data_IF_257959860688
#
_entry.id   IF_257959860688
#
_cell.length_a   1.000
_cell.length_b   1.000
_cell.length_c   1.000
_cell.angle_alpha   90.00
_cell.angle_beta   90.00
_cell.angle_gamma   90.00
#
_symmetry.space_group_name_H-M   'P 1'
#
loop_
_entity.id
_entity.type
_entity.pdbx_description
1 polymer ?
#
# COMPACT_ATOMS: atom_id res chain seq x y z
N UNK A 1 21.23 10.50 10.71
CA UNK A 1 20.04 11.52 9.81
C UNK A 1 20.57 10.82 8.25
N UNK A 2 19.52 10.19 7.41
CA UNK A 2 19.66 9.85 6.11
C UNK A 2 20.69 10.61 5.42
N UNK A 3 21.74 10.19 4.25
CA UNK A 3 22.20 10.65 3.36
C UNK A 3 21.63 11.10 2.15
N UNK A 4 19.78 10.74 2.11
CA UNK A 4 19.82 10.44 0.95
C UNK A 4 18.82 11.51 0.44
N UNK A 5 19.10 11.61 -1.21
CA UNK A 5 18.52 12.96 -1.69
C UNK A 5 16.80 12.95 -1.25
N UNK A 6 16.49 14.00 -1.46
CA UNK A 6 15.05 14.48 -1.59
C UNK A 6 14.25 13.81 -2.11
N UNK A 7 12.91 13.62 -2.25
CA UNK A 7 12.03 13.22 -3.82
C UNK A 7 12.44 11.77 -4.00
N UNK A 8 13.85 10.85 -3.68
CA UNK A 8 14.27 9.65 -3.78
C UNK A 8 13.31 8.35 -4.24
N UNK A 9 12.02 8.61 -3.43
CA UNK A 9 11.02 7.46 -3.41
C UNK A 9 9.47 8.37 -3.60
N UNK A 10 9.10 7.66 -4.87
CA UNK A 10 7.63 8.33 -5.22
C UNK A 10 6.49 7.42 -5.38
N UNK A 11 5.71 7.28 -4.24
CA UNK A 11 4.38 6.61 -4.07
C UNK A 11 2.97 7.00 -4.82
N UNK A 12 2.59 6.11 -5.12
CA UNK A 12 0.82 6.48 -5.94
C UNK A 12 -0.11 5.49 -5.43
N UNK A 13 -0.86 5.81 -5.14
CA UNK A 13 -2.52 5.36 -4.87
C UNK A 13 -3.41 6.16 -4.71
N UNK A 14 -4.75 5.46 -3.90
CA UNK A 14 -6.01 6.54 -3.50
C UNK A 14 -5.23 6.89 -1.79
N UNK A 15 -5.24 7.97 -2.23
CA UNK A 15 -5.47 8.92 -0.69
C UNK A 15 -7.19 9.00 -0.14
N UNK A 16 -7.39 8.08 1.11
CA UNK A 16 -8.66 7.46 1.52
C UNK A 16 -8.93 8.51 2.97
N UNK A 17 -9.85 8.76 2.75
CA UNK A 17 -9.99 8.75 4.60
C UNK A 17 -10.61 7.50 5.61
N UNK A 18 -10.12 7.00 6.16
CA UNK A 18 -10.82 5.71 7.04
C UNK A 18 -11.74 6.30 8.13
N UNK A 19 -12.79 5.94 7.83
CA UNK A 19 -14.21 5.89 9.05
C UNK A 19 -14.15 4.74 9.69
N UNK A 20 -13.20 4.68 10.56
CA UNK A 20 -13.04 3.36 11.43
C UNK A 20 -13.95 3.10 12.76
N UNK A 21 -14.61 2.18 12.84
CA UNK A 21 -14.72 1.66 14.35
C UNK A 21 -15.22 0.50 14.41
N UNK A 22 -15.57 -0.26 15.45
CA UNK A 22 -15.75 -1.69 16.10
C UNK A 22 -16.93 -2.23 15.89
N UNK A 23 -17.46 -2.96 15.04
CA UNK A 23 -18.82 -3.61 14.80
C UNK A 23 -18.78 -5.06 14.64
N UNK A 24 -20.51 -5.66 15.34
CA UNK A 24 -20.29 -6.85 15.46
C UNK A 24 -20.89 -7.41 13.96
N UNK A 25 -20.88 -9.05 13.56
CA UNK A 25 -20.88 -9.77 13.01
C UNK A 25 -21.77 -9.51 12.13
N UNK A 26 -22.84 -9.20 12.86
CA UNK A 26 -24.25 -9.01 12.04
C UNK A 26 -24.28 -7.96 11.30
N UNK A 27 -23.33 -6.82 11.36
CA UNK A 27 -23.23 -5.32 10.83
C UNK A 27 -22.54 -5.93 9.26
N UNK A 28 -21.86 -7.04 9.49
CA UNK A 28 -20.59 -7.48 7.89
C UNK A 28 -21.66 -8.00 7.61
N UNK A 29 -22.63 -8.99 8.08
CA UNK A 29 -23.96 -9.51 7.07
C UNK A 29 -24.61 -8.89 6.68
N UNK A 30 -25.14 -8.06 7.09
CA UNK A 30 -26.33 -6.82 6.54
C UNK A 30 -25.74 -6.32 5.15
N UNK A 31 -24.66 -6.08 5.13
CA UNK A 31 -24.36 -5.08 4.18
C UNK A 31 -23.07 -6.33 3.12
N UNK A 32 -22.78 -7.84 3.56
CA UNK A 32 -22.78 -8.48 2.64
C UNK A 32 -20.90 -8.69 2.50
N UNK A 33 -20.41 -8.15 3.77
CA UNK A 33 -18.86 -8.25 4.04
C UNK A 33 -18.43 -9.13 4.69
N UNK A 34 -17.27 -9.63 4.34
CA UNK A 34 -16.38 -10.64 5.07
C UNK A 34 -15.61 -9.71 6.19
N UNK A 35 -15.22 -10.75 6.97
CA UNK A 35 -13.99 -10.39 7.99
C UNK A 35 -12.69 -10.32 7.11
N UNK A 36 -11.53 -10.15 7.31
CA UNK A 36 -10.46 -9.74 6.50
C UNK A 36 -10.31 -9.40 4.97
N UNK A 37 -11.42 -8.89 4.47
CA UNK A 37 -11.62 -8.36 3.50
C UNK A 37 -11.46 -7.04 3.05
N UNK A 38 -11.10 -6.66 1.35
CA UNK A 38 -11.17 -5.33 1.32
C UNK A 38 -11.52 -5.12 -0.31
N UNK A 39 -12.99 -4.67 -0.68
CA UNK A 39 -13.98 -4.16 -1.71
C UNK A 39 -13.97 -3.08 -1.73
N UNK A 40 -13.98 -2.68 -3.28
CA UNK A 40 -14.59 -1.54 -3.42
C UNK A 40 -16.14 -1.28 -3.39
N UNK A 41 -16.90 -0.30 -2.99
CA UNK A 41 -17.80 0.40 -2.32
C UNK A 41 -18.78 0.55 -4.12
N UNK A 42 -19.80 -0.23 -3.87
CA UNK A 42 -20.78 -0.45 -4.58
C UNK A 42 -22.19 0.55 -3.94
N UNK A 43 -23.42 0.47 -5.12
CA UNK A 43 -24.83 1.46 -4.74
C UNK A 43 -25.19 0.58 -3.71
N UNK A 44 -25.00 -0.21 -2.69
CA UNK A 44 -26.08 -0.58 -1.75
C UNK A 44 -24.80 -0.10 -0.32
N UNK A 45 -23.73 -0.06 -0.57
CA UNK A 45 -23.00 0.25 0.15
C UNK A 45 -22.99 1.63 0.73
N UNK A 46 -23.63 2.36 -0.05
CA UNK A 46 -23.51 3.99 0.03
C UNK A 46 -24.11 4.29 1.34
N UNK A 47 -24.92 3.44 1.62
CA UNK A 47 -26.11 3.66 2.76
C UNK A 47 -25.94 3.14 4.04
N UNK A 48 -24.89 2.47 4.03
CA UNK A 48 -23.51 1.80 5.03
C UNK A 48 -23.08 3.09 5.83
N UNK A 49 -22.31 3.83 5.02
CA UNK A 49 -21.37 5.14 5.47
C UNK A 49 -22.40 6.28 6.54
N UNK A 50 -23.13 6.35 6.04
CA UNK A 50 -24.45 7.13 6.54
C UNK A 50 -24.64 6.55 7.79
N UNK A 51 -25.18 5.14 8.24
CA UNK A 51 -25.48 4.65 8.94
C UNK A 51 -24.55 4.28 9.85
N UNK A 52 -23.04 4.04 9.32
CA UNK A 52 -21.98 4.30 10.26
C UNK A 52 -21.89 5.58 11.28
N UNK A 53 -21.66 6.44 10.45
CA UNK A 53 -21.40 7.55 11.30
C UNK A 53 -22.68 8.19 12.28
N UNK A 54 -24.04 8.07 11.69
CA UNK A 54 -24.72 8.30 12.60
C UNK A 54 -25.28 7.59 13.81
N UNK A 55 -24.65 5.82 13.60
CA UNK A 55 -25.23 4.88 15.02
C UNK A 55 -23.76 4.07 15.70
N UNK A 56 -22.60 4.53 14.94
CA UNK A 56 -21.63 4.01 15.77
C UNK A 56 -20.27 4.88 16.46
N UNK A 57 -19.46 5.08 16.94
CA UNK A 57 -18.46 6.16 17.86
C UNK A 57 -17.66 5.58 16.44
N UNK A 58 -17.60 6.57 15.57
CA UNK A 58 -16.08 6.48 14.58
C UNK A 58 -15.39 7.63 14.80
N UNK A 59 -13.99 6.63 14.19
CA UNK A 59 -12.57 7.47 13.91
C UNK A 59 -12.18 8.01 13.01
N UNK A 60 -11.73 9.06 12.49
CA UNK A 60 -11.76 9.31 11.64
C UNK A 60 -10.13 9.58 11.05
N UNK A 61 -9.39 8.12 10.51
CA UNK A 61 -7.97 8.32 10.45
C UNK A 61 -7.57 8.47 8.84
N UNK A 62 -6.13 9.64 8.72
CA UNK A 62 -5.91 9.46 7.45
C UNK A 62 -5.23 8.19 6.89
N UNK A 63 -5.83 8.03 5.87
CA UNK A 63 -5.25 6.38 5.19
C UNK A 63 -4.78 6.62 4.21
N UNK A 64 -5.06 5.34 3.35
CA UNK A 64 -4.80 5.30 2.03
C UNK A 64 -2.88 4.23 1.87
N UNK A 65 -3.40 3.25 1.16
CA UNK A 65 -2.31 1.61 1.51
C UNK A 65 -1.04 2.31 1.29
N UNK A 66 -0.43 2.75 0.06
CA UNK A 66 1.05 3.69 -0.41
C UNK A 66 1.24 5.15 0.38
N UNK A 67 -0.34 5.63 0.79
CA UNK A 67 0.10 7.08 1.76
C UNK A 67 0.86 6.66 3.01
N UNK A 68 0.15 5.51 3.53
CA UNK A 68 0.73 4.28 5.26
C UNK A 68 2.11 4.20 4.44
N UNK A 69 2.28 3.30 3.77
CA UNK A 69 3.82 2.89 3.56
C UNK A 69 5.19 4.03 3.80
N UNK A 70 4.25 5.39 2.83
CA UNK A 70 5.56 6.92 3.37
C UNK A 70 5.63 7.39 4.01
N UNK A 71 4.05 7.27 4.77
CA UNK A 71 4.52 7.64 6.26
C UNK A 71 5.56 7.07 6.93
N UNK A 72 5.35 5.65 7.34
CA UNK A 72 5.98 4.87 7.84
C UNK A 72 7.41 4.91 7.12
N UNK A 73 7.90 5.16 6.32
CA UNK A 73 9.47 4.93 5.43
C UNK A 73 9.85 6.06 5.81
N UNK A 74 9.28 7.57 6.07
CA UNK A 74 9.65 8.57 6.23
C UNK A 74 9.94 8.79 8.15
N UNK A 75 8.78 8.54 9.02
CA UNK A 75 9.14 8.19 10.15
C UNK A 75 10.50 7.29 10.37
N UNK A 76 10.77 6.15 9.99
CA UNK A 76 11.94 5.29 10.01
C UNK A 76 13.21 6.11 9.25
N UNK A 77 13.01 6.70 8.14
CA UNK A 77 14.36 7.48 7.74
C UNK A 77 14.25 8.66 8.55
N UNK A 78 13.64 9.73 9.25
CA UNK A 78 13.43 10.55 10.34
C UNK A 78 13.88 11.77 9.57
N UNK A 79 14.54 11.98 8.39
CA UNK A 79 14.57 13.05 7.75
C UNK A 79 13.19 13.73 7.05
N UNK A 80 13.01 14.80 6.22
CA UNK A 80 11.62 15.17 5.80
C UNK A 80 11.81 15.16 4.25
N UNK A 81 10.94 14.84 3.30
CA UNK A 81 10.99 15.06 1.98
C UNK A 81 11.70 14.19 1.40
N UNK A 82 11.83 12.83 1.95
CA UNK A 82 12.75 11.84 1.52
C UNK A 82 11.81 10.95 0.21
N UNK A 83 10.12 10.96 0.67
CA UNK A 83 9.35 10.34 0.31
C UNK A 83 8.40 11.40 -0.54
N UNK A 84 7.71 11.05 -1.95
CA UNK A 84 6.63 12.13 -2.69
C UNK A 84 5.43 11.36 -2.63
N UNK A 85 4.41 11.67 -2.29
CA UNK A 85 3.19 10.82 -2.98
C UNK A 85 1.89 11.43 -4.08
N UNK A 86 1.60 11.13 -4.94
CA UNK A 86 0.61 11.45 -5.53
C UNK A 86 -0.52 10.55 -5.78
N UNK A 87 -2.12 11.65 -5.85
CA UNK A 87 -3.20 10.46 -5.36
C UNK A 87 -3.88 12.12 -5.85
N UNK A 88 -5.54 11.81 -5.76
CA UNK A 88 -6.50 12.79 -5.91
C UNK A 88 -7.69 13.00 -4.74
N UNK A 89 -7.71 14.14 -4.68
CA UNK A 89 -8.34 14.66 -3.21
C UNK A 89 -9.51 15.39 -3.86
N UNK A 90 -10.28 15.57 -3.28
CA UNK A 90 -11.23 16.64 -3.09
C UNK A 90 -10.75 17.59 -2.87
N UNK A 91 -11.47 19.15 -2.59
CA UNK A 91 -11.28 20.36 -1.89
C UNK A 91 -12.05 20.85 -1.01
N UNK A 92 -11.66 19.68 -0.23
CA UNK A 92 -12.53 19.77 0.89
C UNK A 92 -11.53 19.32 2.43
N UNK A 93 -12.22 19.24 3.41
CA UNK A 93 -11.29 19.19 5.01
C UNK A 93 -10.71 17.98 5.14
N UNK A 94 -11.20 16.71 4.24
CA UNK A 94 -10.78 15.35 4.39
C UNK A 94 -9.91 15.88 3.69
N UNK A 95 -9.66 16.27 2.35
CA UNK A 95 -8.37 16.50 1.32
C UNK A 95 -7.53 17.29 2.53
N UNK A 96 -7.88 18.05 3.05
CA UNK A 96 -7.12 18.62 3.84
C UNK A 96 -6.47 17.73 4.81
N UNK A 97 -7.18 17.11 6.00
CA UNK A 97 -6.51 16.06 6.80
C UNK A 97 -5.83 15.40 6.00
N UNK A 98 -5.91 15.27 5.19
CA UNK A 98 -5.11 13.66 4.65
C UNK A 98 -3.44 14.83 3.94
N UNK A 99 -3.83 15.68 3.57
CA UNK A 99 -2.17 16.14 3.01
C UNK A 99 -1.51 16.83 4.53
N UNK A 100 -2.37 17.34 5.82
CA UNK A 100 -1.88 17.41 6.97
C UNK A 100 -1.34 16.56 7.66
N UNK A 101 -1.99 15.45 7.93
CA UNK A 101 -1.25 13.95 8.42
C UNK A 101 0.18 13.51 7.53
N UNK A 102 -0.09 13.37 6.16
CA UNK A 102 0.99 13.13 5.25
C UNK A 102 2.27 14.47 5.68
N UNK A 103 1.75 15.74 5.16
CA UNK A 103 3.19 16.12 5.65
C UNK A 103 3.51 16.90 7.01
N UNK A 104 2.85 16.39 7.90
CA UNK A 104 2.99 16.26 9.66
C UNK A 104 4.03 15.14 9.49
N UNK A 105 4.10 14.43 8.65
CA UNK A 105 5.22 12.64 9.16
C UNK A 105 6.08 13.52 7.90
N UNK A 106 6.31 14.26 7.01
CA UNK A 106 7.37 15.00 6.38
C UNK A 106 7.54 14.03 4.65
N UNK A 107 6.34 13.56 4.43
CA UNK A 107 6.07 13.12 2.97
C UNK A 107 5.85 14.49 2.48
N UNK A 108 6.20 14.61 0.60
CA UNK A 108 5.90 15.54 0.00
C UNK A 108 4.95 15.13 -0.52
N UNK A 109 3.70 16.17 -0.40
CA UNK A 109 1.98 15.57 -0.97
C UNK A 109 2.41 16.34 -2.09
N UNK A 110 1.88 15.57 -3.46
CA UNK A 110 1.40 16.23 -4.59
C UNK A 110 0.38 15.69 -5.19
N UNK A 111 -0.68 16.02 -4.39
CA UNK A 111 -2.49 16.00 -4.87
C UNK A 111 -2.77 16.16 -6.02
N UNK A 112 -3.52 15.56 -7.04
CA UNK A 112 -4.69 16.64 -8.01
C UNK A 112 -5.74 16.36 -6.80
N UNK A 113 -6.32 18.07 -7.21
CA UNK A 113 -7.30 18.66 -6.46
C UNK A 113 -8.63 18.60 -7.49
N UNK A 114 -9.65 17.90 -7.66
CA UNK A 114 -11.14 18.12 -7.74
C UNK A 114 -12.03 19.09 -7.15
N UNK A 115 -12.47 20.05 -8.10
CA UNK A 115 -13.08 21.04 -7.33
C UNK A 115 -14.84 20.88 -6.97
N UNK A 116 -15.40 19.51 -7.90
CA UNK A 116 -16.68 18.97 -7.96
C UNK A 116 -16.97 17.71 -6.55
N UNK A 117 -15.75 17.02 -6.47
CA UNK A 117 -15.72 15.40 -6.22
C UNK A 117 -15.20 15.30 -4.97
N UNK A 118 -15.75 14.81 -3.93
CA UNK A 118 -15.32 14.59 -2.24
C UNK A 118 -14.76 13.93 -2.90
N UNK A 119 -13.30 14.19 -1.19
CA UNK A 119 -12.54 13.43 -1.32
C UNK A 119 -12.66 12.08 -0.29
N UNK A 120 -12.30 10.53 -1.11
CA UNK A 120 -12.43 9.24 -0.94
C UNK A 120 -12.65 9.17 0.39
N UNK A 121 -13.04 8.05 0.64
CA UNK A 121 -13.19 7.66 1.93
C UNK A 121 -13.57 6.07 2.39
N UNK A 122 -12.93 5.32 2.97
CA UNK A 122 -12.82 4.07 3.43
C UNK A 122 -13.39 3.85 4.73
N UNK A 123 -14.65 2.95 4.43
CA UNK A 123 -15.42 1.71 6.47
C UNK A 123 -14.27 0.78 6.83
N UNK A 124 -13.45 1.13 7.62
CA UNK A 124 -12.40 0.25 8.04
C UNK A 124 -13.40 -0.19 9.74
N UNK A 125 -14.07 -1.59 9.42
CA UNK A 125 -14.95 -2.17 9.92
C UNK A 125 -14.29 -3.23 11.10
N UNK A 126 -13.81 -3.11 12.52
CA UNK A 126 -13.14 -4.17 13.31
C UNK A 126 -14.04 -4.83 13.79
N UNK A 127 -14.15 -6.29 13.78
CA UNK A 127 -14.77 -7.47 14.24
C UNK A 127 -13.68 -8.45 14.93
N UNK A 128 -13.58 -8.11 16.11
CA UNK A 128 -12.54 -8.68 16.79
C UNK A 128 -11.00 -8.71 16.27
N UNK A 129 -10.21 -9.01 16.17
CA UNK A 129 -9.01 -9.10 15.17
C UNK A 129 -9.01 -9.00 13.62
N UNK A 130 -10.29 -9.15 13.33
CA UNK A 130 -10.30 -8.85 12.00
C UNK A 130 -10.61 -7.94 11.60
N UNK A 131 -10.49 -7.22 10.03
CA UNK A 131 -11.07 -5.99 9.28
C UNK A 131 -11.96 -6.37 8.35
N UNK A 132 -12.90 -5.67 7.74
CA UNK A 132 -13.47 -5.65 6.64
C UNK A 132 -13.25 -4.09 6.01
N UNK A 133 -12.69 -3.49 4.47
CA UNK A 133 -12.46 -2.74 4.17
C UNK A 133 -13.60 -2.25 3.00
N UNK A 134 -14.42 -1.25 2.60
CA UNK A 134 -15.34 -1.12 1.92
C UNK A 134 -14.47 0.39 1.49
N UNK A 135 -14.20 0.30 0.38
CA UNK A 135 -13.29 1.84 0.03
C UNK A 135 -14.42 2.23 -0.95
N UNK A 136 -14.45 3.59 -0.91
CA UNK A 136 -15.64 5.02 -1.20
C UNK A 136 -14.59 5.58 -2.48
N UNK A 137 -14.04 5.12 -3.29
CA UNK A 137 -12.87 6.00 -3.98
C UNK A 137 -13.53 7.08 -4.05
N UNK A 138 -14.90 7.96 -4.78
CA UNK A 138 -15.04 9.28 -5.02
C UNK A 138 -13.84 9.82 -5.94
N UNK A 139 -13.45 11.45 -5.50
CA UNK A 139 -12.56 12.58 -5.87
C UNK A 139 -11.24 11.28 -6.05
N UNK A 140 -10.35 10.21 -5.52
CA UNK A 140 -9.43 9.62 -6.21
C UNK A 140 -9.29 8.98 -6.97
N UNK A 141 -11.20 8.46 -7.64
CA UNK A 141 -11.09 7.78 -9.24
C UNK A 141 -10.84 9.01 -9.94
N UNK A 142 -10.65 10.10 -9.51
CA UNK A 142 -10.53 11.65 -10.68
C UNK A 142 -9.25 11.54 -10.79
N UNK A 143 -8.23 10.85 -10.52
CA UNK A 143 -6.80 10.70 -10.88
C UNK A 143 -6.80 10.61 -12.57
N UNK A 144 -5.73 11.62 -12.87
CA UNK A 144 -5.25 11.61 -14.50
C UNK A 144 -4.11 12.02 -14.41
N UNK A 145 -3.96 11.11 -15.71
CA UNK A 145 -1.96 11.15 -15.79
C UNK A 145 -1.64 12.31 -16.29
N UNK A 146 -2.73 13.30 -16.86
CA UNK A 146 -1.76 14.75 -17.24
C UNK A 146 -1.24 15.01 -15.69
N UNK A 147 -1.80 15.11 -14.18
CA UNK A 147 -0.86 15.64 -13.55
C UNK A 147 -0.12 15.27 -13.33
N UNK A 148 1.03 13.74 -13.86
CA UNK A 148 2.23 13.77 -13.39
C UNK A 148 2.51 14.69 -14.67
N UNK A 149 2.49 15.09 -15.89
CA UNK A 149 2.59 15.35 -16.73
C UNK A 149 3.38 16.86 -16.53
N UNK A 150 2.60 17.38 -15.45
CA UNK A 150 3.35 18.95 -15.22
C UNK A 150 4.45 18.89 -15.06
N UNK A 151 5.27 20.29 -15.40
CA UNK A 151 6.52 20.74 -14.92
C UNK A 151 7.08 20.18 -14.03
N UNK A 152 6.47 20.33 -13.03
CA UNK A 152 6.78 20.24 -11.51
C UNK A 152 7.14 18.77 -11.25
N UNK A 153 5.71 18.28 -11.46
CA UNK A 153 5.91 16.66 -11.21
C UNK A 153 6.83 15.44 -11.93
N UNK A 154 6.96 16.25 -13.55
CA UNK A 154 7.78 15.32 -13.98
C UNK A 154 9.58 15.20 -13.92
N UNK A 155 10.15 17.09 -13.04
CA UNK A 155 11.37 16.84 -12.50
C UNK A 155 11.18 15.99 -11.19
N UNK A 156 10.33 15.85 -10.73
CA UNK A 156 9.91 14.84 -8.96
C UNK A 156 10.43 13.31 -9.99
N UNK A 157 9.77 13.14 -11.06
CA UNK A 157 9.50 11.67 -11.68
C UNK A 157 11.36 11.46 -11.95
N UNK A 158 11.67 12.60 -12.88
CA UNK A 158 12.93 12.44 -13.50
C UNK A 158 14.27 12.36 -12.33
N UNK A 159 14.11 12.69 -11.02
CA UNK A 159 14.84 12.66 -10.35
C UNK A 159 14.55 11.59 -8.84
N UNK A 160 13.73 10.75 -8.69
CA UNK A 160 13.37 10.16 -8.25
C UNK A 160 14.11 8.77 -8.38
N UNK A 161 14.76 7.71 -7.78
CA UNK A 161 15.13 6.59 -8.23
C UNK A 161 14.47 5.34 -7.45
N UNK A 162 13.27 5.15 -7.26
CA UNK A 162 12.62 4.28 -6.72
C UNK A 162 10.98 5.04 -6.87
N UNK A 163 10.53 3.80 -7.19
CA UNK A 163 8.74 4.11 -7.17
C UNK A 163 7.91 2.80 -6.55
N UNK A 164 6.90 2.90 -5.73
CA UNK A 164 6.53 2.52 -5.26
C UNK A 164 4.47 2.66 -5.60
N UNK A 165 3.99 1.56 -6.19
CA UNK A 165 2.63 1.63 -6.71
C UNK A 165 1.62 -0.02 -6.11
N UNK A 166 0.84 1.06 -5.40
CA UNK A 166 -0.26 0.02 -4.88
C UNK A 166 -0.99 -0.98 -6.22
N UNK A 167 -1.91 -1.73 -6.14
CA UNK A 167 -2.39 -2.50 -6.77
C UNK A 167 -3.81 -2.12 -7.10
N UNK A 168 -3.97 -1.55 -5.68
CA UNK A 168 -5.14 -0.42 -5.64
C UNK A 168 -5.13 0.62 -6.28
N UNK A 169 -4.61 1.47 -7.62
CA UNK A 169 -3.92 2.25 -7.97
C UNK A 169 -4.43 1.86 -10.01
N UNK A 170 -4.21 0.65 -9.65
CA UNK A 170 -4.87 -0.20 -10.94
C UNK A 170 -6.04 0.28 -11.47
N UNK A 171 -7.56 -0.01 -10.19
CA UNK A 171 -8.84 0.26 -10.64
C UNK A 171 -9.11 2.20 -11.04
N UNK A 172 -7.41 2.60 -10.95
CA UNK A 172 -7.86 4.43 -11.17
C UNK A 172 -7.26 5.01 -12.56
N UNK A 173 -6.20 4.28 -12.31
CA UNK A 173 -5.28 4.98 -13.79
C UNK A 173 -4.09 4.01 -14.28
N UNK A 174 -4.38 3.06 -14.58
CA UNK A 174 -3.44 2.24 -15.52
C UNK A 174 -2.76 2.91 -16.43
N UNK A 175 -2.84 4.31 -16.97
CA UNK A 175 -2.19 4.59 -17.62
C UNK A 175 -0.56 5.62 -16.98
N UNK A 176 -0.76 5.96 -15.58
CA UNK A 176 -0.50 6.36 -14.92
C UNK A 176 0.61 5.59 -14.53
N UNK A 177 0.41 4.11 -14.10
CA UNK A 177 1.30 3.52 -13.56
C UNK A 177 2.03 3.10 -14.48
N UNK A 178 1.70 2.84 -16.06
CA UNK A 178 2.46 2.05 -16.76
C UNK A 178 3.44 3.62 -16.82
N UNK A 179 3.22 4.59 -17.25
CA UNK A 179 4.25 5.71 -17.52
C UNK A 179 5.10 5.71 -16.33
N UNK A 180 4.88 5.56 -15.25
CA UNK A 180 5.82 5.35 -14.38
C UNK A 180 7.09 4.00 -14.44
N UNK A 181 6.36 3.16 -14.85
CA UNK A 181 7.11 1.60 -14.87
C UNK A 181 7.80 1.43 -16.33
N UNK A 182 6.91 2.36 -17.28
CA UNK A 182 8.47 2.70 -18.38
C UNK A 182 9.49 3.47 -18.32
N UNK A 183 9.50 4.39 -17.26
CA UNK A 183 10.15 5.28 -16.92
C UNK A 183 11.53 4.60 -16.50
N UNK A 184 10.71 4.05 -15.64
CA UNK A 184 11.55 3.24 -14.42
C UNK A 184 13.23 2.27 -15.21
N UNK A 185 11.99 1.37 -16.51
CA UNK A 185 12.96 0.61 -16.79
C UNK A 185 13.71 1.61 -18.07
N UNK A 186 13.52 2.28 -18.73
CA UNK A 186 14.24 3.38 -19.38
C UNK A 186 15.71 3.89 -18.77
N UNK A 187 15.32 4.38 -17.32
CA UNK A 187 16.67 5.06 -17.09
C UNK A 187 17.22 4.14 -15.42
N UNK A 188 16.75 2.79 -15.72
CA UNK A 188 17.31 1.51 -14.48
C UNK A 188 17.03 2.19 -13.36
N UNK A 189 15.89 2.53 -13.12
CA UNK A 189 15.25 2.95 -11.78
C UNK A 189 14.55 1.86 -11.54
N UNK A 190 14.20 1.20 -9.84
CA UNK A 190 13.45 0.37 -9.31
C UNK A 190 12.07 0.91 -9.54
N UNK A 191 10.99 0.10 -10.08
CA UNK A 191 9.95 0.04 -9.58
C UNK A 191 8.92 -1.23 -8.94
N UNK A 192 8.77 -0.16 -7.81
CA UNK A 192 7.97 -1.53 -6.81
C UNK A 192 6.15 -1.31 -6.94
N UNK A 193 5.91 -2.90 -6.73
CA UNK A 193 4.25 -2.73 -6.91
C UNK A 193 4.21 -3.51 -5.35
N UNK A 194 2.56 -3.73 -5.49
CA UNK A 194 2.05 -4.39 -4.33
C UNK A 194 0.89 -5.15 -4.81
N UNK A 195 0.68 -6.22 -4.83
CA UNK A 195 -0.92 -6.74 -5.27
C UNK A 195 -2.17 -6.64 -4.40
N UNK A 196 -1.95 -5.61 -2.92
CA UNK A 196 -3.14 -5.14 -2.55
C UNK A 196 -4.04 -5.94 -2.07
N UNK A 197 -4.56 -6.31 -2.91
CA UNK A 197 -6.10 -7.21 -2.34
C UNK A 197 -6.17 -8.28 -3.54
N UNK A 198 -7.29 -9.24 -3.22
CA UNK A 198 -7.20 -10.37 -3.82
C UNK A 198 -7.72 -9.68 -5.55
N UNK A 199 -8.93 -9.32 -4.85
CA UNK A 199 -9.87 -8.29 -6.24
C UNK A 199 -9.38 -7.69 -7.71
N UNK A 200 -8.17 -7.29 -6.98
CA UNK A 200 -7.37 -6.97 -8.26
C UNK A 200 -6.49 -7.91 -8.99
N UNK A 201 -6.43 -9.21 -8.68
CA UNK A 201 -6.09 -10.13 -9.32
C UNK A 201 -6.84 -11.10 -9.87
N UNK A 202 -8.00 -10.95 -9.20
CA UNK A 202 -9.63 -11.41 -9.71
C UNK A 202 -9.96 -11.08 -10.80
N UNK A 203 -10.14 -9.47 -10.75
CA UNK A 203 -11.21 -8.61 -11.79
C UNK A 203 -9.75 -7.45 -12.82
N UNK A 204 -8.93 -7.39 -12.10
CA UNK A 204 -7.86 -6.25 -12.87
C UNK A 204 -6.45 -7.08 -13.47
N UNK A 205 -6.63 -8.52 -13.41
CA UNK A 205 -5.49 -9.30 -14.41
C UNK A 205 -4.89 -8.93 -15.17
N UNK A 206 -5.37 -8.48 -16.32
CA UNK A 206 -5.22 -8.14 -17.66
C UNK A 206 -4.32 -6.63 -17.42
N UNK A 207 -4.87 -6.02 -16.69
CA UNK A 207 -3.71 -4.38 -16.37
C UNK A 207 -2.24 -4.51 -15.88
N UNK A 208 -2.93 -5.41 -14.53
CA UNK A 208 -2.04 -5.96 -13.84
C UNK A 208 -0.70 -6.99 -14.27
N UNK A 209 -1.05 -7.70 -15.54
CA UNK A 209 -0.08 -8.11 -16.13
C UNK A 209 1.03 -7.34 -17.35
N UNK A 210 0.38 -6.50 -17.57
CA UNK A 210 1.16 -5.46 -18.31
C UNK A 210 2.00 -4.56 -17.79
N UNK A 211 1.64 -4.68 -16.32
CA UNK A 211 2.50 -4.06 -15.77
C UNK A 211 3.55 -4.54 -14.86
N UNK A 212 3.26 -6.23 -15.14
CA UNK A 212 4.17 -6.95 -14.11
C UNK A 212 5.82 -7.05 -15.07
N UNK A 213 5.75 -7.18 -16.18
CA UNK A 213 7.30 -7.18 -16.88
C UNK A 213 8.27 -5.97 -16.45
N UNK A 214 7.74 -5.33 -16.06
CA UNK A 214 8.06 -3.54 -14.94
C UNK A 214 8.78 -3.38 -13.86
N UNK A 215 7.72 -4.47 -13.02
CA UNK A 215 8.04 -4.83 -11.69
C UNK A 215 9.28 -5.39 -11.26
N UNK A 216 10.63 -4.26 -10.18
CA UNK A 216 11.82 -5.18 -9.75
C UNK A 216 11.25 -5.55 -8.54
N UNK A 217 10.32 -5.28 -7.81
CA UNK A 217 9.92 -5.79 -5.98
C UNK A 217 8.43 -5.84 -6.10
N UNK A 218 7.71 -6.94 -5.78
CA UNK A 218 6.60 -7.36 -5.91
C UNK A 218 6.40 -7.88 -4.60
N UNK A 219 5.13 -6.86 -4.06
CA UNK A 219 4.60 -6.85 -2.15
C UNK A 219 3.53 -7.97 -2.57
N UNK A 220 3.09 -8.05 -1.85
CA UNK A 220 1.63 -8.94 -1.50
C UNK A 220 1.78 -9.85 0.17
N UNK A 221 0.35 -10.25 0.41
CA UNK A 221 0.14 -11.16 1.66
C UNK A 221 -0.38 -12.68 0.76
N UNK A 222 -0.53 -13.32 1.77
CA UNK A 222 -0.67 -14.88 1.03
C UNK A 222 -1.91 -15.12 0.48
N UNK A 223 -2.82 -14.47 1.27
CA UNK A 223 -4.82 -14.19 0.18
C UNK A 223 -4.29 -13.59 -0.79
N UNK A 224 -3.23 -12.47 -1.12
CA UNK A 224 -3.41 -12.04 -2.47
C UNK A 224 -2.51 -12.31 -3.58
N UNK A 225 -1.10 -13.44 -2.85
CA UNK A 225 -0.85 -14.04 -3.87
C UNK A 225 -1.39 -15.41 -4.80
N UNK A 226 -2.39 -16.05 -3.44
CA UNK A 226 -3.00 -17.41 -3.90
C UNK A 226 -3.68 -16.54 -4.47
N UNK A 227 -4.84 -15.75 -4.96
CA UNK A 227 -5.68 -14.82 -6.06
C UNK A 227 -4.82 -14.82 -7.24
N UNK A 228 -3.49 -13.91 -7.16
CA UNK A 228 -2.66 -13.72 -8.18
C UNK A 228 -2.03 -14.91 -8.64
N UNK A 229 -2.34 -16.25 -8.09
CA UNK A 229 -1.87 -17.50 -8.58
C UNK A 229 -2.99 -17.95 -9.55
N UNK A 230 -4.45 -17.77 -9.48
CA UNK A 230 -5.12 -18.07 -9.94
C UNK A 230 -5.13 -17.91 -11.06
N UNK A 231 -5.07 -16.51 -11.11
CA UNK A 231 -5.49 -15.42 -12.16
C UNK A 231 -4.05 -15.50 -13.39
N UNK A 232 -2.89 -15.88 -12.82
CA UNK A 232 -1.91 -16.02 -13.90
C UNK A 232 -1.71 -17.68 -14.08
N UNK A 233 -2.44 -18.45 -13.66
CA UNK A 233 -2.55 -19.67 -14.51
C UNK A 233 -1.30 -20.82 -13.54
N UNK A 234 -0.97 -20.27 -12.44
CA UNK A 234 0.10 -21.19 -11.72
C UNK A 234 -0.22 -22.45 -11.34
N UNK A 235 -1.77 -22.57 -10.80
CA UNK A 235 -1.97 -24.13 -10.30
C UNK A 235 -1.72 -24.27 -8.99
N UNK A 236 -1.25 -23.62 -8.07
CA UNK A 236 -0.71 -23.38 -6.93
C UNK A 236 -1.42 -23.18 -5.66
N UNK A 237 -1.45 -23.44 -4.71
CA UNK A 237 -1.90 -22.31 -3.68
C UNK A 237 -0.41 -22.02 -2.21
N UNK A 238 0.65 -22.95 -2.71
CA UNK A 238 1.98 -23.05 -2.40
C UNK A 238 2.46 -21.38 -2.54
N UNK A 239 2.52 -20.45 -1.11
CA UNK A 239 2.89 -19.07 -0.97
C UNK A 239 4.79 -19.40 -1.92
N UNK A 240 5.39 -20.53 -1.04
CA UNK A 240 6.67 -20.64 -2.02
C UNK A 240 6.75 -20.86 -3.14
N UNK A 241 5.79 -21.30 -3.82
CA UNK A 241 6.05 -21.59 -5.34
C UNK A 241 5.07 -20.38 -6.00
N UNK A 242 4.59 -20.06 -5.66
CA UNK A 242 3.61 -18.60 -6.13
C UNK A 242 4.71 -17.70 -6.40
N UNK A 243 5.49 -17.41 -5.53
CA UNK A 243 6.53 -16.95 -5.16
C UNK A 243 7.78 -17.03 -6.47
N UNK A 244 8.24 -18.39 -6.07
CA UNK A 244 9.27 -18.73 -7.38
C UNK A 244 8.67 -18.46 -8.66
N UNK A 245 7.30 -18.09 -9.07
CA UNK A 245 6.68 -18.35 -10.34
C UNK A 245 6.53 -16.96 -10.46
N UNK A 246 6.05 -16.07 -9.60
CA UNK A 246 6.39 -14.39 -9.59
C UNK A 246 7.83 -13.81 -10.20
N UNK A 247 8.17 -14.59 -9.72
CA UNK A 247 9.97 -13.84 -9.72
C UNK A 247 10.11 -14.38 -10.80
N UNK A 248 10.35 -15.84 -11.45
CA UNK A 248 9.89 -16.09 -13.19
C UNK A 248 9.80 -15.55 -14.30
N UNK A 249 8.60 -14.64 -13.83
CA UNK A 249 7.61 -14.38 -15.11
C UNK A 249 8.66 -13.26 -15.53
N UNK A 250 8.51 -13.09 -17.01
CA UNK A 250 9.10 -12.37 -18.14
C UNK A 250 9.38 -10.67 -17.56
N UNK A 251 10.40 -9.98 -17.95
CA UNK A 251 10.76 -8.98 -17.13
C UNK A 251 11.62 -8.25 -18.49
N UNK A 252 11.32 -6.97 -18.32
CA UNK A 252 11.78 -5.65 -19.24
C UNK A 252 13.18 -5.29 -18.79
N UNK A 253 13.52 -5.13 -17.82
CA UNK A 253 14.24 -5.00 -16.98
C UNK A 253 15.52 -6.16 -16.89
N UNK A 254 16.90 -5.89 -17.00
CA UNK A 254 17.75 -6.82 -16.53
C UNK A 254 17.86 -7.30 -15.23
N UNK A 255 17.38 -6.60 -14.01
CA UNK A 255 17.47 -6.95 -12.91
C UNK A 255 16.63 -7.92 -12.56
N UNK A 256 16.97 -8.55 -11.77
CA UNK A 256 15.87 -9.99 -11.22
C UNK A 256 14.99 -9.20 -10.14
N UNK A 257 13.67 -9.95 -10.35
CA UNK A 257 12.54 -9.47 -9.80
C UNK A 257 12.83 -10.42 -8.12
N UNK A 258 12.36 -9.21 -7.68
CA UNK A 258 12.59 -10.25 -6.17
C UNK A 258 11.13 -9.82 -5.45
N UNK A 259 10.38 -10.71 -4.78
CA UNK A 259 9.21 -11.18 -4.20
C UNK A 259 9.47 -11.11 -2.52
N UNK A 260 8.20 -10.80 -2.47
CA UNK A 260 7.90 -9.92 -1.11
C UNK A 260 6.66 -10.70 -0.23
N UNK A 261 6.53 -12.06 0.18
CA UNK A 261 5.47 -12.03 0.09
C UNK A 261 5.49 -12.42 2.24
N UNK A 262 4.28 -11.71 2.74
CA UNK A 262 3.78 -11.62 4.23
C UNK A 262 2.88 -12.68 4.20
N UNK A 263 2.71 -13.36 5.38
CA UNK A 263 1.99 -14.38 5.77
C UNK A 263 1.40 -14.17 7.24
N UNK A 264 0.88 -12.59 7.70
CA UNK A 264 0.43 -12.33 9.16
C UNK A 264 1.53 -12.67 10.66
N UNK A 265 1.29 -13.72 10.94
CA UNK A 265 2.75 -14.74 12.14
C UNK A 265 3.45 -15.67 11.63
N UNK A 266 3.29 -16.12 10.31
CA UNK A 266 4.12 -16.86 9.77
C UNK A 266 5.54 -16.20 9.24
N UNK A 267 6.34 -17.26 8.84
CA UNK A 267 7.98 -16.36 8.28
C UNK A 267 7.12 -15.60 6.60
N UNK A 268 8.37 -14.67 6.75
CA UNK A 268 7.60 -13.82 5.09
C UNK A 268 9.10 -14.46 4.54
N UNK A 269 8.05 -15.04 2.70
CA UNK A 269 8.58 -15.47 1.80
C UNK A 269 9.24 -14.27 0.94
N UNK A 270 10.48 -14.94 0.52
CA UNK A 270 11.36 -13.91 -0.56
C UNK A 270 12.07 -14.65 -0.92
N UNK A 271 12.19 -14.29 -2.64
CA UNK A 271 12.52 -15.00 -3.76
C UNK A 271 13.12 -13.60 -4.53
N UNK A 272 14.36 -13.97 -4.72
CA UNK A 272 15.32 -13.13 -5.40
C UNK A 272 16.08 -14.03 -6.42
N UNK A 273 15.67 -13.78 -7.63
CA UNK A 273 15.74 -14.53 -8.84
C UNK A 273 15.36 -15.92 -8.77
N UNK A 274 16.20 -16.99 -8.27
CA UNK A 274 15.98 -18.84 -7.84
C UNK A 274 16.08 -18.96 -6.57
N UNK A 275 16.53 -18.07 -5.70
CA UNK A 275 16.69 -18.00 -4.60
C UNK A 275 15.57 -18.01 -3.62
N UNK A 276 15.03 -18.86 -2.81
CA UNK A 276 13.71 -18.92 -1.62
C UNK A 276 14.78 -18.33 -0.50
N UNK A 277 14.34 -17.73 0.31
CA UNK A 277 14.55 -17.39 1.96
C UNK A 277 12.84 -17.14 2.74
N UNK A 278 13.05 -17.54 3.93
CA UNK A 278 12.18 -17.47 4.64
C UNK A 278 12.51 -16.61 6.04
N UNK A 279 12.26 -15.56 6.06
CA UNK A 279 12.33 -15.04 7.28
C UNK A 279 11.44 -14.73 8.44
N UNK A 280 11.66 -15.59 9.64
CA UNK A 280 10.82 -15.70 10.90
C UNK A 280 10.59 -14.43 11.60
N UNK A 281 8.48 -13.84 11.71
CA UNK A 281 8.71 -12.78 12.40
C UNK A 281 8.06 -13.18 13.88
N UNK A 282 8.84 -11.87 14.52
CA UNK A 282 8.27 -12.40 16.25
C UNK A 282 7.25 -11.84 16.27
N UNK A 283 6.58 -13.05 16.79
CA UNK A 283 5.04 -12.80 17.25
C UNK A 283 5.03 -12.59 18.52
N UNK A 284 3.76 -11.18 18.60
CA UNK A 284 2.99 -10.82 19.73
C UNK A 284 2.44 -11.41 20.30
N UNK A 285 2.30 -11.11 21.86
CA UNK A 285 0.27 -11.87 22.75
C UNK A 285 -0.38 -11.11 22.09
N UNK A 286 -1.17 -12.09 22.07
CA UNK A 286 -2.86 -11.61 21.46
C UNK A 286 -3.28 -10.22 22.16
N UNK A 287 -2.87 -10.12 23.25
CA UNK A 287 -3.78 -9.06 24.50
C UNK A 287 -2.41 -7.84 23.90
N UNK A 288 -1.26 -7.77 23.11
CA UNK A 288 -0.99 -6.60 22.16
C UNK A 288 -0.93 -6.14 21.46
N UNK A 289 -2.16 -6.90 20.45
CA UNK A 289 -2.28 -6.94 19.28
C UNK A 289 -3.62 -5.94 19.08
N UNK A 290 -3.79 -4.71 19.04
CA UNK A 290 -4.56 -3.66 18.66
C UNK A 290 -5.56 -3.70 17.72
N UNK A 291 -5.06 -3.59 16.41
CA UNK A 291 -5.56 -3.49 15.43
C UNK A 291 -4.35 -4.00 14.28
N UNK A 292 -4.88 -4.76 13.37
CA UNK A 292 -4.65 -5.49 12.43
C UNK A 292 -3.93 -4.71 11.33
N UNK A 293 -4.59 -3.72 11.29
CA UNK A 293 -4.73 -2.59 10.08
C UNK A 293 -3.08 -1.41 9.69
N UNK A 294 -2.86 -1.56 8.78
CA UNK A 294 -2.07 -1.11 7.81
C UNK A 294 -0.64 -1.74 8.19
N UNK A 295 -0.68 -3.57 8.54
CA UNK A 295 0.46 -3.99 8.88
C UNK A 295 1.48 -3.97 7.87
N UNK A 296 0.59 -4.64 6.57
CA UNK A 296 1.22 -4.34 5.05
C UNK A 296 1.79 -3.05 4.65
N UNK A 297 0.68 -2.02 5.17
CA UNK A 297 1.72 -0.99 4.80
C UNK A 297 2.46 -0.43 5.45
N UNK A 298 3.01 -0.44 6.67
CA UNK A 298 3.76 -0.51 7.62
C UNK A 298 4.82 -1.49 7.21
N UNK A 299 4.81 -3.01 6.87
CA UNK A 299 6.31 -3.46 6.06
C UNK A 299 6.24 -3.18 5.16
N UNK A 300 5.92 -3.14 4.31
CA UNK A 300 6.66 -2.01 3.30
C UNK A 300 7.00 -0.75 3.16
N UNK A 301 6.48 -0.06 4.21
CA UNK A 301 7.08 1.42 4.65
C UNK A 301 8.68 1.27 5.56
N UNK A 302 8.71 0.25 6.29
CA UNK A 302 10.17 0.04 6.73
C UNK A 302 10.72 -0.68 5.77
N UNK A 303 10.59 -1.46 5.23
CA UNK A 303 11.22 -2.30 3.97
C UNK A 303 11.90 -1.23 3.51
N UNK A 304 10.89 -0.49 2.53
CA UNK A 304 11.50 0.70 1.91
C UNK A 304 12.37 2.01 2.45
N UNK A 305 12.27 1.98 3.48
CA UNK A 305 13.52 3.06 4.33
C UNK A 305 14.84 2.41 4.14
N UNK A 306 14.76 0.75 4.54
CA UNK A 306 16.41 0.54 4.68
C UNK A 306 16.74 0.48 2.84
N UNK A 307 15.68 -0.62 1.94
CA UNK A 307 15.62 -0.24 0.70
C UNK A 307 16.43 0.63 -0.09
N UNK A 308 15.77 1.47 0.13
CA UNK A 308 15.99 3.32 -0.45
C UNK A 308 17.28 3.43 -0.30
N UNK A 309 18.23 2.90 1.00
CA UNK A 309 19.58 3.07 1.34
C UNK A 309 20.36 2.11 1.05
N UNK A 310 20.29 1.15 -0.06
CA UNK A 310 20.62 0.02 -0.44
C UNK A 310 21.45 -1.07 0.89
N UNK A 311 20.64 -0.57 1.91
CA UNK A 311 20.74 -1.99 2.83
C UNK A 311 20.58 -3.63 2.32
N UNK A 312 20.69 -4.38 2.70
CA UNK A 312 20.53 -6.03 2.33
C UNK A 312 18.88 -5.80 2.80
N UNK A 313 18.23 -7.05 1.50
CA UNK A 313 17.28 -7.59 1.78
C UNK A 313 16.52 -7.82 3.09
N UNK A 314 17.58 -8.97 3.71
CA UNK A 314 17.43 -9.45 5.22
C UNK A 314 17.03 -7.87 6.23
N UNK A 315 17.68 -6.54 5.99
CA UNK A 315 17.97 -5.71 7.03
C UNK A 315 16.46 -5.10 6.34
N UNK A 316 16.21 -4.86 5.19
CA UNK A 316 14.49 -4.14 5.18
C UNK A 316 13.17 -5.41 5.43
N UNK A 317 13.89 -6.45 5.38
CA UNK A 317 12.69 -7.45 5.90
C UNK A 317 12.46 -7.04 7.52
N UNK A 318 13.42 -7.23 8.33
CA UNK A 318 13.89 -6.64 9.66
C UNK A 318 13.27 -4.94 10.09
N UNK A 319 13.26 -4.59 9.33
CA UNK A 319 12.84 -3.00 9.77
C UNK A 319 11.35 -3.18 9.00
N UNK A 320 10.78 -3.99 7.87
CA UNK A 320 9.79 -4.19 7.62
C UNK A 320 8.86 -5.10 9.06
N UNK A 321 9.38 -5.64 9.30
CA UNK A 321 8.76 -6.51 10.76
C UNK A 321 9.06 -5.68 11.66
N UNK A 322 9.62 -5.00 12.14
CA UNK A 322 9.77 -3.74 13.28
C UNK A 322 8.69 -2.92 13.15
N UNK A 323 7.88 -2.22 11.63
CA UNK A 323 7.34 -1.32 11.31
C UNK A 323 5.79 -1.69 11.86
N UNK A 324 5.75 -3.01 10.81
CA UNK A 324 4.33 -4.11 11.27
C UNK A 324 4.02 -4.38 12.27
N UNK A 325 5.04 -4.47 13.74
CA UNK A 325 4.87 -5.07 14.92
C UNK A 325 4.46 -3.50 15.47
N UNK A 326 5.15 -2.37 15.74
CA UNK A 326 4.99 -1.14 16.21
C UNK A 326 3.52 -0.44 15.81
N UNK A 327 3.22 -0.76 15.03
CA UNK A 327 1.86 -0.39 13.90
C UNK A 327 0.55 -1.49 14.73
N UNK A 328 0.70 -2.61 14.58
CA UNK A 328 -0.32 -3.26 15.22
C UNK A 328 -0.59 -3.41 16.67
N UNK A 329 -0.05 -2.51 16.94
CA UNK A 329 -0.16 -1.99 18.95
C UNK A 329 -1.20 -1.11 18.66
N UNK A 330 -1.40 -0.70 17.54
CA UNK A 330 -2.33 0.98 18.06
C UNK A 330 -3.32 1.06 16.30
N UNK A 331 -4.51 1.44 17.63
CA UNK A 331 -5.54 2.03 15.89
C UNK A 331 -5.12 2.58 14.68
N UNK A 332 -5.50 1.62 13.62
CA UNK A 332 -4.77 2.48 12.17
C UNK A 332 -3.21 2.03 11.68
N UNK A 333 -3.27 2.28 10.84
CA UNK A 333 -1.93 2.79 10.32
C UNK A 333 -1.11 4.12 11.11
N UNK A 334 -0.62 3.60 11.81
CA UNK A 334 -0.29 4.83 13.63
C UNK A 334 1.26 4.26 14.04
N UNK A 335 1.92 5.44 13.88
CA UNK A 335 3.46 5.03 14.42
C UNK A 335 3.47 5.75 15.59
N UNK A 336 4.65 5.39 16.55
CA UNK A 336 5.40 6.47 17.37
C UNK A 336 6.18 7.50 17.38
N UNK A 337 6.21 8.69 17.71
CA UNK A 337 6.42 9.80 17.70
C UNK A 337 8.11 9.58 16.89
N UNK A 338 8.78 9.03 17.95
CA UNK A 338 10.20 8.38 17.83
C UNK A 338 10.07 7.09 17.31
N UNK A 339 10.93 6.72 16.05
CA UNK A 339 11.93 5.37 15.14
C UNK A 339 12.51 5.23 16.59
N UNK A 340 12.75 3.86 17.17
CA UNK A 340 13.69 3.32 17.82
C UNK A 340 14.44 2.15 17.22
N UNK A 341 13.94 1.64 15.65
CA UNK A 341 15.14 1.05 15.25
C UNK A 341 16.10 1.94 14.93
N UNK A 342 17.44 0.40 15.08
CA UNK A 342 18.46 1.11 14.79
C UNK A 342 19.66 0.15 13.97
#
# INVERSE_FOLDING_TARGET
MSNLPENILIGMCNPLLDIQTTVEKAFLDKWGLKENDAILCDDKHIEMFAELVKNYPVEYIPGGAAQNSLRVCQWILNAPNRTVFFGAVGKDSYGEQLAAKAKGAGVNVRYQINETVKTGTCAALINGTHRSLCAHLAAANTFTQDHLKTEENLKLIENAKFFYVTGFFITVCPPAIMQLAQHSSEFNKTFCLNLSAPFISQFFYNPLSEILPYVDVLFGNEDEAEAFSKAAGFETSSVKEIALKAAALPKKSSKKRLVVFTQGPEPVIVVEGDKLTEYPVVRLGKDEIVDTNGAGDAFVGGFLAQFIQGKSVEEAIKCGSYAAREVIKKNGCTVPETCEYH
#
